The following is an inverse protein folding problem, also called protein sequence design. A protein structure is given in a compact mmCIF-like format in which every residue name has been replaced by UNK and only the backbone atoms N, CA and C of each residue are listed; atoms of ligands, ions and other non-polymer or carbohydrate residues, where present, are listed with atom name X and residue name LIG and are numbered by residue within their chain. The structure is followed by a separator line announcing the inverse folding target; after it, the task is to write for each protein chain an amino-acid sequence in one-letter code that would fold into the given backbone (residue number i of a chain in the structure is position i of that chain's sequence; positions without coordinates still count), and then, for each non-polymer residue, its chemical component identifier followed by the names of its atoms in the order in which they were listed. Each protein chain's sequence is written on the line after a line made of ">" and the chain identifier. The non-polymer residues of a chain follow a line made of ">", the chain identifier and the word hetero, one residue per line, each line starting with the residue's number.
data_IF_639168189087
#
_entry.id   IF_639168189087
#
_cell.length_a   1.000
_cell.length_b   1.000
_cell.length_c   1.000
_cell.angle_alpha   90.00
_cell.angle_beta   90.00
_cell.angle_gamma   90.00
#
_symmetry.space_group_name_H-M   'P 1'
#
loop_
_entity.id
_entity.type
_entity.pdbx_description
1 polymer ?
#
# COMPACT_ATOMS: atom_id res chain seq x y z
N UNK A 1 8.71 -3.22 28.28
CA UNK A 1 8.40 -2.99 27.15
C UNK A 1 7.36 -2.23 26.36
N UNK A 2 6.06 -2.51 26.82
CA UNK A 2 5.35 -2.22 26.00
C UNK A 2 5.02 -2.19 24.58
N UNK A 3 5.50 -3.59 23.63
CA UNK A 3 5.43 -3.99 22.22
C UNK A 3 3.96 -5.06 22.79
N UNK A 4 3.27 -5.09 21.99
CA UNK A 4 2.04 -6.02 21.46
C UNK A 4 2.63 -6.84 20.88
N UNK A 5 2.14 -7.94 20.68
CA UNK A 5 2.47 -9.30 19.85
C UNK A 5 0.60 -10.19 19.41
N UNK A 6 0.54 -10.22 18.30
CA UNK A 6 -0.63 -10.98 18.01
C UNK A 6 -0.46 -12.53 17.19
N UNK A 7 -0.42 -13.13 18.06
CA UNK A 7 0.16 -14.78 17.81
C UNK A 7 -1.27 -15.26 16.74
N UNK A 8 -0.85 -16.19 16.18
CA UNK A 8 -2.19 -16.89 15.39
C UNK A 8 -1.59 -18.21 15.29
N UNK A 9 -1.63 -19.43 15.37
CA UNK A 9 -1.46 -20.70 15.14
C UNK A 9 -1.62 -20.71 13.38
N UNK A 10 -1.09 -21.36 12.85
CA UNK A 10 -0.96 -21.85 11.53
C UNK A 10 -0.50 -23.48 11.58
N UNK A 11 -1.36 -24.86 11.10
CA UNK A 11 -1.05 -25.83 10.48
C UNK A 11 -1.00 -25.57 8.78
N UNK A 12 -0.24 -26.70 8.62
CA UNK A 12 0.43 -26.23 7.21
C UNK A 12 -0.33 -27.25 6.83
N UNK A 13 -1.41 -28.47 7.06
CA UNK A 13 -2.46 -29.31 6.27
C UNK A 13 -3.51 -28.09 6.22
N UNK A 14 -4.06 -27.37 6.77
CA UNK A 14 -5.30 -26.42 6.81
C UNK A 14 -5.40 -26.17 5.34
N UNK A 15 -4.46 -25.58 5.02
CA UNK A 15 -4.42 -24.96 3.43
C UNK A 15 -4.96 -26.26 2.11
N UNK A 16 -4.64 -27.12 2.34
CA UNK A 16 -5.10 -28.50 1.73
C UNK A 16 -6.45 -29.11 2.18
N UNK A 17 -6.87 -28.71 3.25
CA UNK A 17 -7.62 -29.19 4.01
C UNK A 17 -9.13 -28.01 3.39
N UNK A 18 -8.44 -26.63 3.57
CA UNK A 18 -9.59 -25.80 3.18
C UNK A 18 -9.91 -26.06 1.55
N UNK A 19 -8.96 -26.43 0.80
CA UNK A 19 -9.33 -26.77 -1.03
C UNK A 19 -10.16 -27.87 -0.76
N UNK A 20 -9.90 -28.29 -0.29
CA UNK A 20 -10.73 -29.78 -0.06
C UNK A 20 -12.32 -29.69 -0.19
N UNK A 21 -13.08 -30.00 -0.91
CA UNK A 21 -14.87 -30.47 -1.04
C UNK A 21 -15.61 -31.36 -1.44
N UNK A 22 -16.65 -31.90 -0.49
CA UNK A 22 -16.82 -33.14 -1.28
C UNK A 22 -17.79 -32.83 -2.04
N UNK A 23 -17.52 -33.45 -3.41
CA UNK A 23 -18.51 -33.05 -4.50
C UNK A 23 -19.94 -34.09 -4.55
N UNK A 24 -21.40 -33.98 -5.10
CA UNK A 24 -22.57 -34.39 -4.82
C UNK A 24 -22.33 -36.08 -5.20
N UNK A 25 -20.94 -36.57 -5.48
CA UNK A 25 -20.90 -38.31 -5.86
C UNK A 25 -19.81 -38.90 -4.62
N UNK A 26 -19.86 -37.92 -3.72
CA UNK A 26 -18.65 -38.30 -2.55
C UNK A 26 -17.36 -38.11 -2.54
N UNK A 27 -17.00 -38.03 -3.97
CA UNK A 27 -15.40 -38.02 -4.45
C UNK A 27 -15.23 -36.33 -4.00
N UNK A 28 -13.94 -36.46 -2.74
CA UNK A 28 -13.22 -35.34 -2.77
C UNK A 28 -12.05 -34.90 -3.99
N UNK A 29 -12.67 -33.38 -4.19
CA UNK A 29 -11.65 -32.40 -5.15
C UNK A 29 -11.43 -31.07 -4.96
N UNK A 30 -10.47 -30.74 -4.95
CA UNK A 30 -9.74 -30.03 -4.67
C UNK A 30 -9.81 -28.26 -5.46
N UNK A 31 -10.10 -27.88 -5.09
CA UNK A 31 -10.62 -26.13 -5.64
C UNK A 31 -9.91 -25.16 -4.73
N UNK A 32 -9.19 -24.09 -5.34
CA UNK A 32 -9.57 -23.02 -4.34
C UNK A 32 -10.12 -22.17 -4.19
N UNK A 33 -10.70 -21.73 -3.13
CA UNK A 33 -11.73 -20.57 -2.78
C UNK A 33 -10.70 -19.37 -2.19
N UNK A 34 -11.78 -18.35 -2.13
CA UNK A 34 -11.43 -16.95 -1.22
C UNK A 34 -10.94 -17.45 0.17
N UNK A 35 -11.11 -18.37 0.91
CA UNK A 35 -10.77 -18.24 2.03
C UNK A 35 -9.64 -19.16 1.84
N UNK A 36 -9.51 -20.39 1.56
CA UNK A 36 -8.41 -21.22 1.01
C UNK A 36 -6.91 -20.17 0.56
N UNK A 37 -7.28 -19.35 -0.70
CA UNK A 37 -6.17 -18.14 -0.91
C UNK A 37 -5.70 -17.41 0.11
N UNK A 38 -6.91 -16.73 0.98
CA UNK A 38 -6.22 -15.87 1.55
C UNK A 38 -5.31 -16.99 2.98
N UNK A 39 -6.19 -17.94 3.64
CA UNK A 39 -5.03 -19.05 4.27
C UNK A 39 -3.92 -18.99 3.93
N UNK A 40 -3.80 -19.80 3.04
CA UNK A 40 -2.12 -19.84 2.41
C UNK A 40 -1.22 -18.33 1.94
N UNK A 41 -2.09 -17.40 1.44
CA UNK A 41 -1.43 -16.18 1.91
C UNK A 41 -0.96 -15.93 3.21
N UNK A 42 -1.55 -16.19 4.30
CA UNK A 42 -1.19 -15.48 5.60
C UNK A 42 0.00 -16.74 6.25
N UNK A 43 -0.72 -17.77 6.15
CA UNK A 43 0.37 -18.95 6.85
C UNK A 43 1.76 -19.30 5.85
N UNK A 44 1.44 -19.06 4.71
CA UNK A 44 2.44 -20.02 4.46
C UNK A 44 3.40 -18.55 3.19
N UNK A 45 2.81 -17.15 2.20
CA UNK A 45 3.70 -16.60 1.80
C UNK A 45 4.01 -15.86 2.46
N UNK A 46 3.25 -14.91 3.55
CA UNK A 46 3.53 -13.79 4.11
C UNK A 46 4.59 -13.66 5.38
N UNK A 47 4.74 -15.37 5.99
CA UNK A 47 6.21 -15.81 6.61
C UNK A 47 7.56 -15.51 5.96
N UNK A 48 7.55 -16.26 4.40
CA UNK A 48 8.24 -16.77 3.47
C UNK A 48 9.01 -15.28 2.89
N UNK A 49 7.84 -14.56 2.50
CA UNK A 49 8.29 -13.02 2.36
C UNK A 49 8.94 -12.40 3.42
N UNK A 50 8.61 -12.12 4.28
CA UNK A 50 9.29 -11.34 5.85
C UNK A 50 10.27 -11.94 5.96
N UNK A 51 11.06 -13.11 5.37
CA UNK A 51 12.09 -13.85 5.83
C UNK A 51 12.73 -13.17 4.70
N UNK A 52 12.45 -13.52 3.34
CA UNK A 52 13.33 -12.64 2.19
C UNK A 52 13.56 -11.40 2.34
N UNK A 53 12.45 -10.41 2.70
CA UNK A 53 12.70 -9.08 2.68
C UNK A 53 13.53 -8.53 4.05
N UNK A 54 13.68 -9.56 4.99
CA UNK A 54 14.77 -9.25 5.83
C UNK A 54 15.97 -9.74 5.50
N UNK A 55 15.98 -10.85 5.00
CA UNK A 55 17.27 -11.35 4.13
C UNK A 55 17.96 -10.07 3.00
N UNK A 56 16.66 -9.20 2.77
CA UNK A 56 17.45 -8.08 1.50
C UNK A 56 17.75 -7.11 2.19
N UNK A 57 17.25 -6.80 3.54
CA UNK A 57 17.86 -5.66 4.49
C UNK A 57 19.27 -5.67 4.93
N UNK A 58 19.34 -7.39 5.33
CA UNK A 58 20.67 -8.09 5.86
C UNK A 58 21.98 -7.56 4.66
N UNK A 59 21.45 -7.66 3.12
CA UNK A 59 22.57 -7.62 2.48
C UNK A 59 22.83 -6.24 1.68
N UNK A 60 21.62 -5.22 1.97
CA UNK A 60 21.43 -3.56 1.63
C UNK A 60 20.70 -3.45 2.89
N UNK A 61 21.71 -2.81 3.65
CA UNK A 61 21.37 -1.65 5.39
C UNK A 61 20.87 -0.45 4.60
N UNK A 62 20.75 -0.16 3.71
CA UNK A 62 19.63 1.18 3.02
C UNK A 62 18.01 0.64 3.08
N UNK A 63 18.12 -0.51 2.73
CA UNK A 63 16.68 -0.85 2.27
C UNK A 63 15.66 -0.71 2.86
N UNK A 64 15.58 -0.79 4.41
CA UNK A 64 14.62 -0.80 5.59
C UNK A 64 14.02 1.09 5.24
N UNK A 65 15.11 1.87 5.15
CA UNK A 65 14.75 2.92 5.57
C UNK A 65 14.22 3.06 4.04
N UNK A 66 14.91 2.73 2.95
CA UNK A 66 13.94 3.45 1.43
C UNK A 66 12.90 3.03 1.49
N UNK A 67 12.25 1.34 2.06
CA UNK A 67 10.75 1.60 1.84
C UNK A 67 10.08 1.98 3.07
N UNK A 68 10.49 2.39 4.15
CA UNK A 68 10.04 3.58 4.64
C UNK A 68 9.74 4.86 4.49
N UNK A 69 10.82 5.48 3.78
CA UNK A 69 10.03 6.65 3.18
C UNK A 69 9.29 6.35 1.62
N UNK A 70 8.97 5.09 0.80
CA UNK A 70 8.54 5.09 0.15
C UNK A 70 7.25 4.69 0.65
N UNK A 71 6.87 3.74 1.96
CA UNK A 71 5.35 3.73 2.38
C UNK A 71 5.14 4.89 3.15
N UNK A 72 5.94 6.31 3.78
CA UNK A 72 5.53 6.93 3.86
C UNK A 72 5.29 7.95 3.12
N UNK A 73 5.51 8.51 1.77
CA UNK A 73 5.36 8.49 0.51
C UNK A 73 3.84 8.44 0.08
N UNK A 74 3.63 6.85 0.10
CA UNK A 74 2.54 6.52 -0.31
C UNK A 74 1.42 6.91 0.65
N UNK A 75 1.56 7.13 1.86
CA UNK A 75 0.15 7.40 2.79
C UNK A 75 0.57 9.07 2.76
N UNK A 76 1.29 9.79 2.38
CA UNK A 76 1.34 11.18 2.78
C UNK A 76 0.39 11.85 1.51
N UNK A 77 0.37 10.45 0.24
CA UNK A 77 -0.25 11.27 -0.54
C UNK A 77 -1.52 10.31 -1.18
N UNK A 78 -2.30 10.10 0.35
CA UNK A 78 -3.37 9.13 0.39
C UNK A 78 -3.73 8.00 -0.47
N UNK A 79 -2.33 7.32 -0.86
CA UNK A 79 -2.33 5.98 -1.51
C UNK A 79 -2.42 4.87 -0.94
N UNK A 80 -2.42 4.80 0.52
CA UNK A 80 -2.18 3.66 1.88
C UNK A 80 -3.49 2.67 1.57
N UNK A 81 -4.69 3.15 1.33
CA UNK A 81 -5.92 2.23 1.48
C UNK A 81 -6.13 1.59 -0.05
N UNK A 82 -5.03 1.89 -0.83
CA UNK A 82 -5.15 1.10 -2.40
C UNK A 82 -3.84 0.37 -2.64
N UNK A 83 -2.71 0.74 -2.11
CA UNK A 83 -1.56 0.35 -2.41
C UNK A 83 -0.90 -0.13 -0.90
N UNK A 84 -0.69 -1.62 -0.34
CA UNK A 84 -0.97 -2.06 0.38
C UNK A 84 1.03 -1.93 1.28
N UNK A 85 0.85 -1.82 2.63
CA UNK A 85 2.49 -1.40 2.81
C UNK A 85 3.07 -2.66 2.39
N UNK A 86 3.00 -3.97 1.93
CA UNK A 86 3.82 -4.92 1.92
C UNK A 86 3.92 -4.72 0.07
N UNK A 87 2.85 -4.35 -0.88
CA UNK A 87 3.14 -4.01 -2.30
C UNK A 87 4.12 -2.84 -2.22
N UNK A 88 4.32 -1.79 -1.40
CA UNK A 88 5.24 -1.01 -1.39
C UNK A 88 6.67 -1.36 -1.02
N UNK A 89 6.74 -2.15 -0.17
CA UNK A 89 8.34 -3.00 0.13
C UNK A 89 8.74 -3.73 -0.80
N UNK A 90 8.07 -4.59 -1.60
CA UNK A 90 8.55 -5.44 -2.50
C UNK A 90 8.48 -4.24 -3.75
N UNK A 91 8.04 -3.07 -4.32
CA UNK A 91 7.97 -2.14 -5.43
C UNK A 91 9.70 -1.88 -4.96
N UNK A 92 10.02 -1.33 -3.65
CA UNK A 92 11.42 -1.03 -3.55
C UNK A 92 12.30 -2.20 -3.72
N UNK A 93 12.03 -3.56 -3.17
CA UNK A 93 12.98 -4.29 -3.09
C UNK A 93 12.66 -4.76 -4.65
N UNK A 94 12.70 -4.52 -5.53
CA UNK A 94 12.54 -4.97 -6.73
C UNK A 94 13.76 -4.20 -7.31
N UNK A 95 14.51 -2.69 -6.93
CA UNK A 95 15.45 -1.96 -7.46
C UNK A 95 16.46 -2.89 -6.71
N UNK A 96 16.63 -3.55 -5.43
CA UNK A 96 17.59 -3.99 -5.11
C UNK A 96 18.04 -5.27 -5.93
N UNK A 97 16.99 -5.95 -6.21
CA UNK A 97 16.76 -7.25 -7.01
C UNK A 97 17.17 -7.18 -8.42
N UNK A 98 16.60 -6.11 -9.48
CA UNK A 98 16.89 -5.91 -10.25
C UNK A 98 18.06 -4.61 -10.85
N UNK A 99 19.30 -5.89 -10.60
CA UNK A 99 20.47 -4.91 -10.55
C UNK A 99 21.36 -5.30 -11.96
N UNK A 100 21.76 -3.79 -12.14
CA UNK A 100 22.54 -4.42 -13.92
C UNK A 100 23.86 -5.22 -13.14
N UNK A 101 24.59 -6.03 -14.46
CA UNK A 101 25.66 -6.90 -14.18
C UNK A 101 26.52 -5.71 -13.66
N UNK A 102 27.42 -6.19 -12.27
CA UNK A 102 28.49 -5.33 -11.74
C UNK A 102 28.00 -4.01 -10.99
N UNK A 103 26.77 -3.94 -11.16
CA UNK A 103 26.23 -2.56 -10.51
C UNK A 103 26.29 -2.93 -9.06
N UNK A 104 26.47 -1.82 -7.87
CA UNK A 104 25.88 -1.67 -6.61
C UNK A 104 24.73 -1.39 -6.65
N UNK A 105 23.62 -2.11 -5.51
CA UNK A 105 22.59 -1.59 -5.29
C UNK A 105 22.36 -0.16 -4.60
N UNK A 106 21.42 0.40 -4.50
CA UNK A 106 21.12 1.93 -3.67
C UNK A 106 22.17 1.56 -1.69
N UNK A 107 22.92 2.24 -1.95
CA UNK A 107 23.94 2.76 -0.78
C UNK A 107 23.44 3.14 0.22
N UNK A 108 22.70 4.03 -0.31
CA UNK A 108 21.88 5.07 0.43
C UNK A 108 20.03 5.17 0.67
N UNK A 109 19.49 5.74 1.35
CA UNK A 109 17.87 5.12 1.49
C UNK A 109 17.33 6.32 0.37
N UNK A 110 17.85 7.38 0.28
CA UNK A 110 17.76 8.41 -0.76
C UNK A 110 17.63 8.05 -2.22
N UNK A 111 18.98 7.70 -2.72
CA UNK A 111 19.03 6.91 -3.83
C UNK A 111 17.87 5.85 -3.90
N UNK A 112 17.63 5.32 -3.18
CA UNK A 112 16.49 3.71 -2.73
C UNK A 112 15.37 4.51 -2.99
N UNK A 113 15.21 5.73 -2.24
CA UNK A 113 13.61 6.09 -2.39
C UNK A 113 13.40 6.73 -4.04
N UNK A 114 14.57 7.73 -4.41
CA UNK A 114 14.74 7.79 -5.95
C UNK A 114 14.31 7.39 -6.84
N UNK A 115 15.25 6.13 -6.90
CA UNK A 115 14.51 4.91 -7.89
C UNK A 115 13.38 4.30 -7.72
N UNK A 116 13.02 4.20 -6.45
CA UNK A 116 11.17 3.55 -6.12
C UNK A 116 10.53 4.66 -6.98
N UNK A 117 10.74 6.11 -6.97
CA UNK A 117 9.76 7.10 -7.61
C UNK A 117 10.07 7.12 -8.88
N UNK A 118 11.14 7.25 -9.76
CA UNK A 118 11.50 6.32 -11.10
C UNK A 118 10.81 5.32 -11.44
N UNK A 119 11.00 4.21 -10.59
CA UNK A 119 9.81 2.96 -10.99
C UNK A 119 8.66 3.14 -11.05
N UNK A 120 8.33 4.02 -10.24
CA UNK A 120 6.46 4.41 -10.30
C UNK A 120 6.45 5.18 -11.33
N UNK A 121 6.79 6.39 -11.48
CA UNK A 121 6.76 6.97 -12.76
C UNK A 121 6.82 6.47 -13.99
N UNK A 122 7.86 5.74 -14.25
CA UNK A 122 8.14 5.49 -15.79
C UNK A 122 7.78 3.74 -16.18
N UNK A 123 7.65 3.04 -15.44
CA UNK A 123 7.11 1.66 -15.62
C UNK A 123 5.45 1.56 -16.15
N UNK A 124 5.30 0.79 -17.57
CA UNK A 124 4.40 0.97 -18.39
C UNK A 124 3.75 -0.43 -17.36
N UNK A 125 2.81 -0.38 -16.15
CA UNK A 125 2.40 -1.67 -15.58
C UNK A 125 1.34 -1.98 -16.33
N UNK A 126 1.07 -1.75 -17.41
CA UNK A 126 0.29 -2.62 -18.72
C UNK A 126 0.38 -3.45 -19.23
N UNK A 127 2.43 -3.11 -19.02
CA UNK A 127 2.97 -4.13 -20.16
C UNK A 127 4.07 -4.77 -19.68
N UNK A 128 4.38 -4.77 -18.41
CA UNK A 128 5.02 -5.40 -17.91
C UNK A 128 4.41 -5.72 -16.03
N UNK A 129 5.01 -7.02 -16.35
CA UNK A 129 4.41 -7.70 -14.58
C UNK A 129 6.00 -7.46 -14.11
N UNK A 130 5.58 -7.09 -12.61
CA UNK A 130 7.04 -7.39 -12.02
C UNK A 130 7.17 -8.28 -10.76
N UNK A 131 8.71 -9.28 -11.62
CA UNK A 131 8.62 -10.59 -10.57
C UNK A 131 10.21 -10.55 -9.96
N UNK A 132 9.51 -10.67 -8.82
CA UNK A 132 10.59 -10.45 -7.33
C UNK A 132 11.56 -11.56 -7.62
N UNK A 133 12.73 -12.13 -8.06
CA UNK A 133 13.59 -13.61 -8.16
C UNK A 133 14.27 -13.20 -6.74
N UNK A 134 13.43 -13.24 -5.52
CA UNK A 134 14.50 -13.66 -4.21
C UNK A 134 15.27 -14.70 -4.30
N UNK A 135 16.59 -14.71 -4.02
CA UNK A 135 17.69 -15.86 -3.64
C UNK A 135 17.76 -16.45 -4.95
N UNK A 136 17.46 -15.55 -5.82
CA UNK A 136 17.60 -16.54 -7.67
C UNK A 136 16.90 -17.80 -7.79
N UNK A 137 15.76 -18.01 -7.12
CA UNK A 137 15.02 -19.40 -6.80
C UNK A 137 14.27 -19.39 -8.23
N UNK A 138 13.83 -18.64 -9.23
CA UNK A 138 12.95 -18.47 -9.98
C UNK A 138 14.69 -18.92 -11.24
N UNK A 139 13.91 -19.52 -11.91
CA UNK A 139 14.50 -19.90 -13.62
C UNK A 139 14.58 -18.97 -14.54
N UNK A 140 15.25 -19.21 -15.26
CA UNK A 140 14.58 -18.28 -16.89
C UNK A 140 13.39 -18.78 -17.41
N UNK A 141 13.47 -19.88 -17.41
CA UNK A 141 12.50 -20.72 -18.08
C UNK A 141 10.73 -20.58 -16.91
N UNK A 142 10.73 -20.47 -16.11
CA UNK A 142 9.73 -19.79 -15.08
C UNK A 142 9.64 -18.29 -15.62
N UNK A 143 10.53 -17.81 -15.26
CA UNK A 143 9.92 -16.26 -15.88
C UNK A 143 9.32 -16.18 -17.01
N UNK A 144 10.04 -16.65 -17.59
CA UNK A 144 9.24 -16.31 -19.67
C UNK A 144 8.17 -16.91 -19.45
N UNK A 145 7.31 -18.05 -18.38
CA UNK A 145 6.15 -18.61 -18.48
C UNK A 145 5.59 -17.76 -17.88
N UNK A 146 5.92 -17.05 -16.47
CA UNK A 146 4.84 -15.84 -16.03
C UNK A 146 4.53 -14.60 -17.16
N UNK A 147 5.32 -14.23 -17.60
CA UNK A 147 5.81 -13.58 -18.44
C UNK A 147 4.49 -13.80 -19.84
N UNK A 148 4.33 -14.69 -20.47
CA UNK A 148 4.05 -15.81 -21.15
C UNK A 148 2.28 -15.76 -20.66
N UNK A 149 2.06 -15.87 -19.11
CA UNK A 149 0.79 -15.88 -18.58
C UNK A 149 0.46 -14.31 -18.23
N UNK A 150 1.13 -13.66 -17.93
CA UNK A 150 0.51 -12.03 -17.92
C UNK A 150 0.33 -11.75 -19.12
N UNK A 151 0.90 -11.87 -20.30
CA UNK A 151 0.45 -11.20 -21.41
C UNK A 151 -1.02 -12.01 -22.29
N UNK A 152 -1.07 -13.25 -21.92
CA UNK A 152 -2.06 -14.28 -22.44
C UNK A 152 -3.14 -13.65 -21.55
N UNK A 153 -3.30 -13.44 -20.74
CA UNK A 153 -4.71 -13.11 -19.11
C UNK A 153 -4.60 -11.67 -19.18
N UNK A 154 -3.92 -10.71 -19.48
CA UNK A 154 -4.14 -9.42 -19.35
C UNK A 154 -4.77 -8.60 -19.09
N UNK A 155 -6.20 -9.11 -19.75
CA UNK A 155 -7.75 -8.45 -19.88
C UNK A 155 -8.26 -8.82 -18.33
N UNK A 156 -7.89 -9.73 -17.73
CA UNK A 156 -8.29 -10.40 -16.35
C UNK A 156 -7.64 -10.06 -14.97
N UNK A 157 -6.88 -9.55 -15.42
CA UNK A 157 -5.31 -8.84 -13.90
C UNK A 157 -5.85 -7.95 -13.74
N UNK A 158 -5.54 -7.28 -12.46
CA UNK A 158 -5.47 -6.14 -11.80
C UNK A 158 -3.88 -5.67 -12.71
N UNK A 159 -4.43 -3.94 -12.16
CA UNK A 159 -3.59 -2.95 -13.07
C UNK A 159 -1.94 -2.92 -12.61
N UNK A 160 -1.62 -3.65 -11.53
CA UNK A 160 -0.50 -3.61 -11.35
C UNK A 160 -0.26 -5.57 -10.82
N UNK A 161 0.52 -6.47 -10.79
CA UNK A 161 0.82 -7.56 -10.71
C UNK A 161 2.19 -8.15 -10.38
N UNK A 162 1.76 -8.76 -9.31
CA UNK A 162 3.42 -8.64 -8.61
C UNK A 162 3.81 -10.41 -8.61
N UNK A 163 4.88 -10.77 -9.21
CA UNK A 163 5.09 -12.27 -9.04
C UNK A 163 6.11 -12.03 -8.07
N UNK A 164 6.65 -13.46 -7.51
CA UNK A 164 7.80 -13.20 -6.37
C UNK A 164 8.01 -15.53 -6.35
N UNK A 165 9.37 -15.49 -5.78
CA UNK A 165 10.16 -16.90 -5.90
C UNK A 165 8.80 -17.56 -5.01
N UNK A 166 8.11 -17.17 -4.15
CA UNK A 166 7.35 -17.98 -3.54
C UNK A 166 5.74 -17.78 -4.01
N UNK A 167 5.04 -17.24 -4.81
CA UNK A 167 3.73 -17.21 -5.54
C UNK A 167 3.83 -16.96 -7.03
N UNK A 168 3.34 -17.75 -7.69
CA UNK A 168 3.13 -17.50 -8.78
C UNK A 168 1.79 -17.48 -9.72
N UNK A 169 1.18 -16.96 -8.40
CA UNK A 169 -0.29 -15.97 -8.89
C UNK A 169 -0.45 -15.06 -8.46
N UNK A 170 -0.76 -14.53 -10.06
CA UNK A 170 -0.83 -12.72 -10.41
C UNK A 170 -1.84 -11.89 -9.36
N UNK A 171 -2.47 -12.49 -8.67
CA UNK A 171 -3.64 -11.74 -8.02
C UNK A 171 -3.62 -11.77 -6.56
N UNK A 172 -2.91 -12.79 -6.47
CA UNK A 172 -2.66 -12.98 -4.84
C UNK A 172 -1.88 -11.41 -3.79
N UNK A 173 -1.22 -10.57 -4.21
CA UNK A 173 -1.00 -9.61 -3.68
C UNK A 173 -1.61 -8.36 -4.17
N UNK A 174 -2.22 -8.11 -4.87
CA UNK A 174 -3.12 -7.17 -5.87
C UNK A 174 -4.07 -7.32 -5.90
N UNK A 175 -5.01 -8.29 -5.73
CA UNK A 175 -6.23 -8.75 -5.68
C UNK A 175 -7.44 -7.30 -5.10
N UNK A 176 -7.23 -6.91 -3.85
CA UNK A 176 -7.60 -5.22 -3.45
C UNK A 176 -7.06 -4.05 -3.93
N UNK A 177 -6.39 -3.54 -4.24
CA UNK A 177 -5.75 -2.99 -5.49
C UNK A 177 -4.51 -2.77 -5.78
N UNK A 178 -3.97 -1.63 -6.12
CA UNK A 178 -4.28 -0.82 -6.63
C UNK A 178 -5.51 -0.63 -8.03
N UNK A 179 -6.33 -0.19 -8.10
CA UNK A 179 -7.25 0.10 -8.91
C UNK A 179 -6.44 0.65 -10.01
N UNK A 180 -7.18 1.52 -11.11
CA UNK A 180 -6.18 1.61 -12.14
C UNK A 180 -6.26 3.17 -12.15
N UNK A 181 -7.02 4.13 -11.76
CA UNK A 181 -6.52 6.12 -11.60
C UNK A 181 -5.95 5.94 -10.11
N UNK A 182 -5.90 4.85 -9.12
CA UNK A 182 -5.18 5.28 -7.99
C UNK A 182 -3.53 5.44 -8.43
N UNK A 183 -3.14 3.92 -9.16
CA UNK A 183 -1.85 3.61 -9.95
C UNK A 183 -1.77 4.91 -11.09
N UNK A 184 -2.66 5.34 -11.71
CA UNK A 184 -2.12 6.61 -12.84
C UNK A 184 -1.78 7.65 -11.84
N UNK A 185 -2.68 7.58 -10.82
CA UNK A 185 -2.24 8.76 -9.86
C UNK A 185 -1.18 8.85 -9.34
N UNK A 186 -0.27 7.79 -8.67
CA UNK A 186 0.90 7.82 -8.40
C UNK A 186 2.12 7.71 -8.77
N UNK A 187 1.52 6.96 -10.77
CA UNK A 187 2.68 7.46 -11.86
C UNK A 187 2.59 9.21 -11.73
N UNK A 188 1.82 10.48 -11.53
CA UNK A 188 1.92 11.03 -12.14
C UNK A 188 2.27 11.78 -10.87
N UNK A 189 1.72 11.35 -9.81
CA UNK A 189 2.54 11.97 -8.58
C UNK A 189 4.05 11.83 -8.29
N UNK A 190 4.20 10.31 -8.58
CA UNK A 190 5.64 10.36 -8.59
C UNK A 190 6.76 11.12 -9.52
N UNK A 191 6.07 11.22 -11.11
CA UNK A 191 6.75 12.20 -12.23
C UNK A 191 6.84 13.52 -11.52
N UNK A 192 5.90 14.12 -11.03
CA UNK A 192 6.01 15.54 -10.34
C UNK A 192 6.77 15.29 -9.13
N UNK A 193 7.17 14.39 -8.27
CA UNK A 193 7.90 14.60 -6.98
C UNK A 193 9.37 14.28 -7.79
N UNK A 194 9.31 13.76 -9.08
CA UNK A 194 10.87 13.57 -9.36
C UNK A 194 11.14 14.89 -10.12
N UNK A 195 10.62 15.86 -10.75
CA UNK A 195 10.33 17.24 -11.36
C UNK A 195 10.74 18.16 -10.40
N UNK A 196 10.06 18.30 -8.97
CA UNK A 196 10.39 18.69 -7.89
C UNK A 196 11.57 18.86 -7.48
N UNK A 197 12.24 18.01 -7.34
CA UNK A 197 13.58 16.92 -6.89
C UNK A 197 14.49 17.91 -8.09
N UNK A 198 14.59 17.50 -9.29
CA UNK A 198 15.50 18.12 -10.28
C UNK A 198 15.53 19.53 -10.37
N UNK A 199 14.37 19.91 -10.07
CA UNK A 199 14.11 21.60 -10.57
C UNK A 199 15.03 22.10 -9.11
N UNK A 200 14.76 21.79 -7.74
CA UNK A 200 15.40 22.06 -6.26
C UNK A 200 17.03 21.77 -6.28
N UNK A 201 17.22 20.41 -6.97
CA UNK A 201 19.11 20.67 -7.11
C UNK A 201 19.30 21.24 -8.06
N UNK A 202 18.77 21.65 -9.46
CA UNK A 202 19.55 22.06 -10.54
C UNK A 202 20.08 24.10 -10.07
N UNK A 203 19.21 24.58 -9.28
CA UNK A 203 18.38 25.79 -8.58
C UNK A 203 19.62 26.40 -7.68
N UNK A 204 20.41 25.33 -7.33
CA UNK A 204 21.18 25.26 -5.70
C UNK A 204 20.91 26.36 -4.68
N UNK A 205 19.41 26.51 -4.64
CA UNK A 205 19.26 27.78 -3.55
C UNK A 205 19.39 26.95 -2.63
N UNK A 206 20.15 27.87 -1.66
CA UNK A 206 21.34 27.61 -0.09
C UNK A 206 20.42 26.87 1.03
N UNK A 207 19.14 26.62 0.72
CA UNK A 207 18.10 25.90 1.79
C UNK A 207 17.03 25.13 1.40
N UNK A 208 17.05 24.23 1.24
CA UNK A 208 16.11 23.30 1.01
C UNK A 208 15.19 23.30 1.69
N UNK A 209 14.28 24.42 1.68
CA UNK A 209 13.32 24.93 2.64
C UNK A 209 12.36 23.66 3.23
N UNK A 210 11.67 23.18 2.60
CA UNK A 210 10.85 22.15 3.00
C UNK A 210 10.70 21.55 2.82
N UNK A 211 11.49 20.15 2.62
CA UNK A 211 11.42 18.62 1.92
C UNK A 211 10.23 17.69 2.32
N UNK A 212 9.81 18.20 3.19
CA UNK A 212 8.17 17.68 3.87
C UNK A 212 7.56 17.84 2.50
N UNK A 213 7.56 19.01 1.55
CA UNK A 213 6.37 19.03 0.62
C UNK A 213 6.59 17.67 -0.17
N UNK A 214 7.62 16.94 -0.61
CA UNK A 214 7.38 15.92 -1.59
C UNK A 214 6.72 14.96 -1.24
N UNK A 215 5.81 15.08 0.35
CA UNK A 215 4.94 13.32 1.04
C UNK A 215 4.14 14.80 1.72
N UNK A 216 3.76 15.62 1.09
CA UNK A 216 2.42 16.72 0.90
C UNK A 216 1.73 15.93 -0.15
N UNK A 217 -0.30 15.93 0.29
CA UNK A 217 -1.03 15.56 -0.39
C UNK A 217 -1.37 16.64 -1.33
N UNK A 218 -1.70 16.57 -3.14
CA UNK A 218 -2.65 18.01 -3.64
C UNK A 218 -3.59 17.52 -3.44
N UNK A 219 -4.56 18.34 -2.46
CA UNK A 219 -5.76 18.10 -1.71
C UNK A 219 -6.96 18.55 -2.79
N UNK A 220 -6.24 19.37 -3.61
CA UNK A 220 -6.95 19.95 -4.61
C UNK A 220 -7.58 19.04 -6.06
N UNK A 221 -7.39 17.51 -6.22
CA UNK A 221 -7.50 16.49 -6.57
C UNK A 221 -8.68 15.97 -6.02
N UNK A 222 -9.00 16.24 -5.01
CA UNK A 222 -10.19 15.45 -4.70
C UNK A 222 -11.22 16.47 -4.33
N UNK A 223 -12.84 15.63 -4.71
CA UNK A 223 -13.80 16.36 -4.75
C UNK A 223 -14.11 16.95 -3.74
N UNK A 224 -13.93 16.27 -2.61
CA UNK A 224 -14.80 16.66 -0.84
C UNK A 224 -13.05 16.64 -0.24
N UNK A 225 -13.00 16.99 0.37
CA UNK A 225 -11.91 16.68 2.03
C UNK A 225 -12.37 16.81 3.09
N UNK A 226 -12.20 15.89 3.96
CA UNK A 226 -13.04 15.49 5.29
C UNK A 226 -11.89 16.46 6.10
N UNK A 227 -11.94 17.16 6.82
CA UNK A 227 -10.72 17.68 8.21
C UNK A 227 -11.28 16.93 9.28
N UNK A 228 -9.95 15.95 9.99
CA UNK A 228 -10.48 15.38 11.13
C UNK A 228 -10.01 15.95 12.40
N UNK A 229 -10.86 16.02 13.14
CA UNK A 229 -10.14 17.04 14.53
C UNK A 229 -8.81 16.50 15.62
N UNK A 230 -7.83 16.75 15.27
CA UNK A 230 -6.11 16.51 15.22
C UNK A 230 -6.31 15.49 16.71
N UNK A 231 -7.58 16.24 17.84
CA UNK A 231 -7.38 15.91 19.05
C UNK A 231 -7.83 14.01 19.23
N UNK A 232 -8.96 13.83 18.08
CA UNK A 232 -9.38 12.36 18.04
C UNK A 232 -8.33 11.44 17.28
N UNK A 233 -7.45 11.97 16.45
CA UNK A 233 -6.69 10.88 15.44
C UNK A 233 -5.53 10.95 16.72
N UNK A 234 -5.03 9.49 16.83
CA UNK A 234 -3.75 8.71 17.99
C UNK A 234 -2.86 8.81 17.47
N UNK A 235 -2.74 8.69 15.71
CA UNK A 235 -1.79 9.02 14.86
C UNK A 235 -1.17 10.38 14.51
N UNK A 236 -1.80 11.60 15.18
CA UNK A 236 -1.57 13.03 15.06
C UNK A 236 -0.11 13.09 15.33
N UNK A 237 0.64 12.58 16.30
CA UNK A 237 2.09 12.85 16.34
C UNK A 237 2.78 12.48 15.08
N UNK A 238 2.41 11.71 14.41
CA UNK A 238 2.94 10.97 13.34
C UNK A 238 2.68 12.02 11.72
N UNK A 239 2.00 12.98 12.22
CA UNK A 239 1.70 14.01 11.20
C UNK A 239 3.00 14.84 10.66
N UNK A 240 3.07 15.24 9.41
CA UNK A 240 4.36 15.76 8.87
C UNK A 240 5.00 16.92 9.73
N UNK A 241 3.57 17.52 9.59
CA UNK A 241 3.76 18.78 10.64
C UNK A 241 3.32 18.88 11.99
N UNK A 242 3.31 17.93 12.77
CA UNK A 242 3.17 17.65 14.24
C UNK A 242 4.26 18.59 14.69
N UNK A 243 4.05 19.41 15.54
CA UNK A 243 4.96 19.71 16.43
C UNK A 243 5.52 18.61 17.71
N UNK A 244 6.65 18.26 17.06
CA UNK A 244 7.30 17.26 17.71
C UNK A 244 8.03 18.23 18.81
N UNK A 245 8.00 17.82 20.48
CA UNK A 245 8.84 17.87 21.25
C UNK A 245 10.22 17.84 21.87
N UNK A 246 10.74 17.47 20.22
CA UNK A 246 11.87 17.02 20.66
C UNK A 246 11.98 15.51 20.92
N UNK A 247 11.32 15.36 21.77
CA UNK A 247 11.72 13.67 22.16
C UNK A 247 11.00 12.51 21.78
N UNK A 248 11.52 11.60 21.08
CA UNK A 248 11.53 10.47 20.68
C UNK A 248 10.07 9.96 21.74
N UNK A 249 8.34 9.61 21.45
CA UNK A 249 7.93 8.99 21.62
C UNK A 249 7.97 7.86 22.71
N UNK A 250 7.85 8.03 24.19
CA UNK A 250 8.63 7.15 25.29
C UNK A 250 7.52 5.97 25.14
N UNK A 251 7.73 5.03 25.19
CA UNK A 251 6.70 3.54 25.32
C UNK A 251 6.73 3.65 26.54
N UNK A 252 5.86 3.64 26.83
CA UNK A 252 4.83 3.58 28.36
C UNK A 252 4.69 1.98 28.42
N UNK A 253 5.05 1.36 29.94
CA UNK A 253 4.61 0.16 30.36
C UNK A 253 3.08 0.20 30.32
N UNK A 254 3.22 -1.29 30.03
CA UNK A 254 1.59 -1.44 30.71
C UNK A 254 1.00 -1.12 31.89
N UNK A 255 0.73 -0.32 32.36
CA UNK A 255 -0.11 -0.31 33.86
C UNK A 255 -0.98 -1.49 34.12
N UNK A 256 -1.39 -2.42 34.92
CA UNK A 256 -1.69 -3.04 35.51
C UNK A 256 -3.35 -3.24 35.34
N UNK A 257 -3.85 -3.15 33.78
CA UNK A 257 -5.10 -3.49 32.81
C UNK A 257 -5.47 -4.23 33.17
N UNK A 258 -7.01 -4.37 33.28
CA UNK A 258 -7.73 -5.36 34.04
C UNK A 258 -8.94 -5.80 32.47
N UNK A 259 -8.57 -5.08 31.83
CA UNK A 259 -8.54 -5.87 30.62
C UNK A 259 -7.37 -5.48 29.40
N UNK A 260 -7.84 -6.78 28.34
CA UNK A 260 -7.32 -6.45 27.27
C UNK A 260 -7.23 -5.14 26.50
N UNK A 261 -6.41 -4.25 26.02
CA UNK A 261 -6.10 -3.18 25.64
C UNK A 261 -6.53 -3.23 24.17
N UNK A 262 -7.25 -2.41 23.46
CA UNK A 262 -7.95 -2.32 22.29
C UNK A 262 -6.60 -1.77 21.35
N UNK A 263 -5.89 -2.52 20.95
CA UNK A 263 -4.91 -2.48 20.21
C UNK A 263 -5.17 -2.31 18.70
N UNK A 264 -4.36 -1.27 18.02
CA UNK A 264 -5.02 -1.18 16.47
C UNK A 264 -6.20 -0.82 16.06
N UNK A 265 -7.38 -0.08 17.04
CA UNK A 265 -8.59 0.46 16.95
C UNK A 265 -8.00 1.80 16.22
N UNK A 266 -8.24 2.24 15.04
CA UNK A 266 -8.39 3.52 14.05
C UNK A 266 -9.72 4.01 13.74
N UNK A 267 -10.36 4.61 14.66
CA UNK A 267 -11.89 5.27 14.09
C UNK A 267 -12.10 5.80 12.67
N UNK A 268 -11.03 5.78 12.05
CA UNK A 268 -10.54 6.46 10.71
C UNK A 268 -11.12 5.72 9.82
N UNK A 269 -10.30 4.84 10.48
CA UNK A 269 -10.23 3.69 9.19
C UNK A 269 -11.38 2.77 8.44
N UNK A 270 -12.59 2.51 9.07
CA UNK A 270 -13.73 1.73 8.51
C UNK A 270 -14.78 2.65 7.75
N UNK A 271 -14.85 3.10 7.89
CA UNK A 271 -16.32 3.94 7.04
C UNK A 271 -16.23 3.44 6.19
N UNK A 272 -17.41 2.41 5.30
CA UNK A 272 -17.89 2.20 3.73
C UNK A 272 -19.05 3.00 3.62
N UNK A 273 -19.44 3.69 2.83
CA UNK A 273 -20.38 4.47 2.33
C UNK A 273 -21.20 4.43 1.13
N UNK A 274 -21.88 3.61 0.54
CA UNK A 274 -22.94 3.26 -0.72
C UNK A 274 -23.90 3.48 -0.43
N UNK A 275 -24.88 4.07 -0.90
CA UNK A 275 -26.40 3.75 -1.29
C UNK A 275 -26.66 3.05 -2.77
N UNK A 276 -28.02 2.25 -2.96
CA UNK A 276 -29.08 2.19 -4.07
C UNK A 276 -28.77 3.53 -4.52
N UNK A 277 -29.08 4.12 -6.16
CA UNK A 277 -29.73 4.65 -6.81
C UNK A 277 -31.17 4.73 -7.51
N UNK A 278 -32.68 5.08 -7.51
CA UNK A 278 -33.51 5.34 -8.20
C UNK A 278 -33.46 4.11 -9.17
N UNK A 279 -32.27 3.80 -9.81
CA UNK A 279 -32.09 2.51 -10.76
C UNK A 279 -31.14 1.51 -10.58
N UNK A 280 -30.88 1.09 -9.58
CA UNK A 280 -30.63 0.13 -8.92
C UNK A 280 -29.26 -0.04 -8.62
N UNK A 281 -28.74 1.17 -9.20
CA UNK A 281 -27.42 1.08 -9.31
C UNK A 281 -26.55 2.25 -8.19
N UNK A 282 -25.51 1.42 -7.29
CA UNK A 282 -24.93 2.26 -5.99
C UNK A 282 -24.35 3.53 -6.62
N UNK A 283 -24.53 4.22 -5.87
CA UNK A 283 -24.79 5.67 -5.87
C UNK A 283 -23.75 5.98 -4.48
N UNK A 284 -22.86 6.90 -4.46
CA UNK A 284 -22.06 7.75 -3.74
C UNK A 284 -23.63 8.47 -2.89
N UNK A 285 -24.32 8.30 -1.38
CA UNK A 285 -25.09 8.51 -0.69
C UNK A 285 -24.50 10.07 -0.08
N UNK A 286 -23.44 11.34 -0.57
CA UNK A 286 -23.39 12.38 0.51
C UNK A 286 -23.81 12.80 1.24
N UNK A 287 -24.95 13.07 1.23
CA UNK A 287 -25.86 13.96 1.98
C UNK A 287 -25.91 12.42 3.27
N UNK A 288 -25.86 11.46 3.68
CA UNK A 288 -26.04 10.44 4.53
C UNK A 288 -24.39 10.49 4.76
N UNK A 289 -23.08 10.56 4.15
CA UNK A 289 -22.04 10.53 4.50
C UNK A 289 -22.06 11.63 5.15
N UNK A 290 -21.61 12.89 4.74
CA UNK A 290 -21.67 13.99 5.55
C UNK A 290 -22.39 14.24 7.03
N UNK A 291 -24.05 13.32 6.87
CA UNK A 291 -24.56 13.33 8.41
C UNK A 291 -24.25 11.75 9.16
N UNK A 292 -23.35 10.73 8.19
CA UNK A 292 -22.45 9.94 9.11
C UNK A 292 -21.63 10.04 9.67
N UNK A 293 -21.07 11.00 9.31
CA UNK A 293 -19.55 11.65 9.72
C UNK A 293 -20.11 12.30 10.60
N UNK A 294 -21.26 13.08 10.38
CA UNK A 294 -21.71 14.23 11.69
C UNK A 294 -21.92 13.27 12.99
N UNK A 295 -22.86 12.48 12.58
CA UNK A 295 -23.28 11.79 13.80
C UNK A 295 -22.28 10.44 14.64
N UNK A 296 -21.84 9.79 13.60
CA UNK A 296 -20.58 8.49 14.20
C UNK A 296 -19.77 9.43 14.45
N UNK A 297 -18.98 10.59 13.90
CA UNK A 297 -17.94 11.08 14.42
C UNK A 297 -18.27 12.35 15.19
N UNK A 298 -19.43 12.49 16.10
CA UNK A 298 -19.57 13.33 17.01
C UNK A 298 -17.99 13.56 17.78
N UNK A 299 -17.58 14.94 17.84
CA UNK A 299 -16.35 15.85 18.04
C UNK A 299 -15.26 15.51 17.62
N UNK A 300 -15.13 14.33 16.42
CA UNK A 300 -14.19 13.52 15.33
C UNK A 300 -13.59 14.50 13.70
N UNK A 301 -15.00 14.93 13.47
CA UNK A 301 -14.93 16.27 11.91
C UNK A 301 -14.72 17.38 11.94
N UNK A 302 -14.23 17.88 12.16
CA UNK A 302 -13.65 19.53 12.68
C UNK A 302 -14.18 20.47 11.56
N UNK A 303 -13.88 20.09 9.93
CA UNK A 303 -15.10 20.16 8.57
C UNK A 303 -14.70 19.65 7.60
N UNK A 304 -15.97 20.26 6.58
CA UNK A 304 -15.76 19.50 5.07
C UNK A 304 -15.34 20.54 4.29
N UNK A 305 -14.37 20.47 3.19
CA UNK A 305 -14.21 21.44 2.18
C UNK A 305 -14.56 20.73 0.60
N UNK A 306 -15.34 21.03 0.26
CA UNK A 306 -15.84 20.89 -1.18
C UNK A 306 -15.39 21.57 -2.05
N UNK A 307 -14.80 20.79 -3.42
CA UNK A 307 -14.31 21.85 -4.24
C UNK A 307 -15.60 22.01 -5.53
N UNK A 308 -16.18 23.36 -5.25
CA UNK A 308 -17.44 23.46 -6.06
C UNK A 308 -17.36 23.69 -7.90
N UNK A 309 -15.83 24.12 -8.17
CA UNK A 309 -15.45 24.56 -9.26
C UNK A 309 -15.50 23.76 -10.30
N UNK A 310 -15.15 22.08 -9.92
CA UNK A 310 -14.98 20.74 -10.89
C UNK A 310 -17.25 20.60 -10.75
N UNK A 311 -17.46 21.35 -9.95
CA UNK A 311 -19.08 20.65 -10.28
C UNK A 311 -20.16 21.52 -11.02
N UNK A 312 -19.32 22.87 -11.13
CA UNK A 312 -20.10 24.08 -11.98
C UNK A 312 -20.13 23.85 -13.60
N UNK A 313 -18.89 22.85 -13.94
CA UNK A 313 -19.03 22.97 -15.36
C UNK A 313 -18.25 21.68 -15.66
N UNK A 314 -19.20 20.78 -15.72
CA UNK A 314 -18.29 19.17 -16.23
C UNK A 314 -17.72 18.84 -17.67
N UNK A 315 -17.89 20.33 -18.31
CA UNK A 315 -17.46 20.11 -19.94
C UNK A 315 -16.39 21.08 -20.59
N UNK A 316 -15.40 21.15 -19.10
CA UNK A 316 -14.27 21.65 -19.22
C UNK A 316 -13.28 21.13 -18.33
N UNK A 317 -13.31 19.55 -18.56
CA UNK A 317 -12.08 18.29 -17.94
C UNK A 317 -11.57 17.56 -19.20
#
# INVERSE_FOLDING_TARGET
>A
DGFVFRLRIAYPREVNLARTFKDTDGVLKQRDTAFSIQLEKDTVILPKLSGALYGLQSQYPSFGTAARLAKRWIAGHMLSLQVPELVTELLVASIYLDLPPGSIGPISPQIGFLQFLRKVARTNWNAVPLILNFNKLLGVEEIADMELQFSSQRSSLPPLVLYTSYTKNPKLLTADGPTLPVLARAMLLASETLKLLEDNLSRFKPAITDLKMLFRPATTAFDAVIRLNPKMVAKRHMNLDAKTSGKPAEILPLEKIDTIPLVGFEPVSNVKARKLNQEGKLSINFGAIVQDFSVIGKDLVDRVEINFEKWISPDKA
#
